data_IF_636539767148
#
_entry.id   IF_636539767148
#
_cell.length_a   1.000
_cell.length_b   1.000
_cell.length_c   1.000
_cell.angle_alpha   90.00
_cell.angle_beta   90.00
_cell.angle_gamma   90.00
#
_symmetry.space_group_name_H-M   'P 1'
#
loop_
_entity.id
_entity.type
_entity.pdbx_description
1 polymer ?
#
# COMPACT_ATOMS: atom_id res chain seq x y z
N UNK A 1 23.87 33.57 7.11
CA UNK A 1 22.44 33.89 7.55
C UNK A 1 22.52 32.10 8.06
N UNK A 2 21.87 32.17 9.77
CA UNK A 2 22.18 30.53 10.00
C UNK A 2 21.08 30.38 9.76
N UNK A 3 20.54 28.92 9.99
CA UNK A 3 19.35 28.33 9.53
C UNK A 3 18.60 28.82 10.95
N UNK A 4 17.34 29.54 11.19
CA UNK A 4 16.40 29.57 12.03
C UNK A 4 15.52 28.44 12.36
N UNK A 5 15.91 27.68 13.76
CA UNK A 5 15.21 26.66 13.83
C UNK A 5 13.80 26.71 14.69
N UNK A 6 13.25 27.96 14.42
CA UNK A 6 11.99 28.44 15.24
C UNK A 6 10.71 27.44 14.24
N UNK A 7 11.07 27.68 13.15
CA UNK A 7 10.03 26.81 11.91
C UNK A 7 10.52 25.57 11.20
N UNK A 8 11.55 24.82 11.96
CA UNK A 8 12.13 23.67 11.89
C UNK A 8 10.59 22.16 11.74
N UNK A 9 9.80 22.36 12.64
CA UNK A 9 8.38 22.10 12.85
C UNK A 9 7.13 22.68 12.31
N UNK A 10 7.17 23.77 12.20
CA UNK A 10 6.13 24.58 11.47
C UNK A 10 6.03 23.48 9.95
N UNK A 11 4.37 22.85 9.98
CA UNK A 11 3.56 22.60 8.79
C UNK A 11 3.34 23.97 7.78
N UNK A 12 3.95 24.38 6.56
CA UNK A 12 4.11 25.19 5.99
C UNK A 12 3.01 26.29 6.42
N UNK A 13 3.09 27.75 6.20
CA UNK A 13 2.12 28.68 6.08
C UNK A 13 2.11 29.10 4.83
N UNK A 14 2.39 28.30 3.65
CA UNK A 14 2.16 28.76 2.29
C UNK A 14 1.11 27.84 1.41
N UNK A 15 0.19 28.78 0.64
CA UNK A 15 -1.04 27.60 0.12
C UNK A 15 -0.83 26.88 -0.09
N UNK A 16 -1.23 25.17 0.52
CA UNK A 16 -0.93 23.95 0.17
C UNK A 16 -2.09 23.53 -1.17
N UNK A 17 -0.56 22.79 -2.10
CA UNK A 17 -1.36 22.78 -3.57
C UNK A 17 -2.39 23.55 -3.99
N UNK A 18 -1.83 24.60 -4.38
CA UNK A 18 -2.81 25.94 -4.97
C UNK A 18 -3.38 25.98 -6.66
N UNK A 19 -2.43 24.51 -7.20
CA UNK A 19 -3.09 24.26 -8.40
C UNK A 19 -4.01 22.83 -8.46
N UNK A 20 -4.37 22.12 -7.26
CA UNK A 20 -5.38 21.32 -7.00
C UNK A 20 -4.58 19.69 -7.77
N UNK A 21 -3.28 19.64 -7.61
CA UNK A 21 -2.60 18.82 -8.23
C UNK A 21 -2.49 17.29 -8.01
N UNK A 22 -3.44 17.09 -6.91
CA UNK A 22 -4.06 15.60 -6.58
C UNK A 22 -5.21 15.15 -6.97
N UNK A 23 -6.08 16.50 -7.31
CA UNK A 23 -7.48 16.06 -7.95
C UNK A 23 -7.31 15.94 -9.57
N UNK A 24 -6.06 16.53 -9.79
CA UNK A 24 -6.07 16.98 -11.52
C UNK A 24 -4.92 15.83 -12.15
N UNK A 25 -5.31 15.49 -13.39
CA UNK A 25 -4.55 15.06 -14.66
C UNK A 25 -4.40 15.57 -15.58
N UNK A 26 -2.93 15.35 -16.37
CA UNK A 26 -2.64 15.54 -17.57
C UNK A 26 -3.21 14.74 -18.69
N UNK A 27 -4.01 13.65 -18.32
CA UNK A 27 -4.48 12.93 -19.33
C UNK A 27 -6.01 12.66 -19.66
N UNK A 28 -6.31 13.01 -18.05
CA UNK A 28 -8.00 12.52 -18.35
C UNK A 28 -8.73 14.22 -16.94
N UNK A 29 -10.08 14.03 -17.64
CA UNK A 29 -10.78 15.07 -16.94
C UNK A 29 -10.85 14.55 -15.17
N UNK A 30 -11.09 15.66 -14.60
CA UNK A 30 -11.36 15.14 -13.09
C UNK A 30 -12.13 14.16 -12.97
N UNK A 31 -13.66 13.98 -13.66
CA UNK A 31 -14.67 13.08 -13.98
C UNK A 31 -14.03 11.87 -13.87
N UNK A 32 -13.29 11.52 -14.92
CA UNK A 32 -12.92 10.37 -15.36
C UNK A 32 -12.00 9.75 -14.42
N UNK A 33 -10.84 10.63 -13.97
CA UNK A 33 -9.92 10.53 -12.85
C UNK A 33 -10.87 10.21 -11.60
N UNK A 34 -11.70 10.76 -11.34
CA UNK A 34 -12.68 10.39 -9.80
C UNK A 34 -13.42 8.86 -10.23
N UNK A 35 -13.94 8.77 -10.96
CA UNK A 35 -14.11 7.31 -11.87
C UNK A 35 -13.14 5.94 -11.49
N UNK A 36 -12.02 6.12 -12.01
CA UNK A 36 -11.24 5.17 -12.08
C UNK A 36 -10.77 5.07 -10.97
N UNK A 37 -10.00 5.92 -10.10
CA UNK A 37 -9.78 5.87 -8.49
C UNK A 37 -11.16 5.49 -7.56
N UNK A 38 -12.28 5.72 -8.03
CA UNK A 38 -13.18 4.66 -7.11
C UNK A 38 -13.64 3.03 -7.33
N UNK A 39 -13.30 3.35 -8.75
CA UNK A 39 -13.18 1.74 -9.51
C UNK A 39 -11.99 1.12 -8.84
N UNK A 40 -10.62 1.55 -8.60
CA UNK A 40 -9.39 0.85 -8.12
C UNK A 40 -9.90 1.12 -6.31
N UNK A 41 -10.42 1.49 -5.72
CA UNK A 41 -11.23 1.77 -4.53
C UNK A 41 -11.33 0.34 -3.97
N UNK A 42 -12.49 0.42 -4.95
CA UNK A 42 -13.95 -0.51 -4.82
C UNK A 42 -13.02 -2.16 -5.21
N UNK A 43 -12.56 -2.10 -5.60
CA UNK A 43 -11.73 -3.65 -6.40
C UNK A 43 -11.04 -3.84 -5.36
N UNK A 44 -10.05 -2.73 -4.42
CA UNK A 44 -9.09 -3.32 -3.15
C UNK A 44 -9.83 -3.37 -2.28
N UNK A 45 -10.95 -2.53 -1.80
CA UNK A 45 -11.48 -3.18 -0.58
C UNK A 45 -12.56 -4.36 -0.65
N UNK A 46 -12.84 -4.69 -2.34
CA UNK A 46 -13.43 -6.15 -2.71
C UNK A 46 -12.92 -7.08 -2.01
N UNK A 47 -11.54 -7.01 -2.67
CA UNK A 47 -10.16 -7.80 -2.14
C UNK A 47 -10.05 -8.18 -1.40
N UNK A 48 -10.00 -7.29 -0.19
CA UNK A 48 -9.32 -7.36 0.83
C UNK A 48 -10.84 -8.15 1.72
N UNK A 49 -11.60 -7.69 1.62
CA UNK A 49 -12.84 -8.40 2.43
C UNK A 49 -13.09 -9.80 2.04
N UNK A 50 -13.37 -9.48 0.35
CA UNK A 50 -12.96 -11.17 0.27
C UNK A 50 -11.89 -12.28 0.40
N UNK A 51 -11.16 -11.86 0.61
CA UNK A 51 -9.68 -12.34 1.13
C UNK A 51 -9.72 -13.30 2.93
N UNK A 52 -10.44 -11.99 3.18
CA UNK A 52 -10.90 -11.88 5.09
C UNK A 52 -11.76 -13.03 4.97
N UNK A 53 -13.23 -13.12 4.57
CA UNK A 53 -14.17 -13.54 4.34
C UNK A 53 -14.03 -15.38 3.94
N UNK A 54 -13.23 -15.51 2.90
CA UNK A 54 -12.74 -16.79 2.59
C UNK A 54 -11.86 -17.68 3.19
N UNK A 55 -11.22 -17.07 3.83
CA UNK A 55 -10.02 -16.99 5.18
C UNK A 55 -10.96 -17.36 6.57
N UNK A 56 -11.30 -16.82 6.70
CA UNK A 56 -12.81 -16.63 7.80
C UNK A 56 -13.61 -18.21 7.71
N UNK A 57 -14.06 -18.05 6.66
CA UNK A 57 -15.48 -19.18 6.46
C UNK A 57 -15.07 -20.84 6.24
N UNK A 58 -13.75 -20.75 6.78
CA UNK A 58 -12.52 -22.14 6.41
C UNK A 58 -12.77 -22.44 4.99
N UNK A 59 -12.72 -22.04 3.82
CA UNK A 59 -12.67 -22.50 2.42
C UNK A 59 -10.65 -22.58 2.09
N UNK A 60 -10.58 -23.88 1.35
CA UNK A 60 -9.56 -24.29 0.76
C UNK A 60 -8.61 -24.94 2.24
N UNK A 61 -8.74 -24.85 3.41
CA UNK A 61 -8.42 -25.14 4.89
C UNK A 61 -7.67 -24.24 5.29
N UNK A 62 -8.29 -22.85 5.11
CA UNK A 62 -7.85 -21.79 5.77
C UNK A 62 -8.10 -21.74 6.55
N UNK A 63 -8.64 -20.51 8.09
CA UNK A 63 -9.47 -20.63 9.37
C UNK A 63 -8.89 -18.52 9.80
N UNK A 64 -9.50 -18.31 10.88
CA UNK A 64 -9.36 -17.08 11.52
C UNK A 64 -7.81 -16.63 12.14
N UNK A 65 -7.05 -17.82 12.22
CA UNK A 65 -5.37 -17.73 12.15
C UNK A 65 -4.60 -17.14 10.82
N UNK A 66 -5.09 -17.64 10.10
CA UNK A 66 -4.71 -17.27 8.75
C UNK A 66 -4.95 -15.95 8.26
N UNK A 67 -6.14 -15.20 8.97
CA UNK A 67 -6.72 -13.79 8.53
C UNK A 67 -5.97 -13.40 9.54
N UNK A 68 -5.29 -13.59 10.56
CA UNK A 68 -4.69 -12.90 12.18
C UNK A 68 -3.06 -12.64 11.44
N UNK A 69 -2.59 -14.00 10.88
CA UNK A 69 -1.17 -13.88 10.13
C UNK A 69 -1.32 -12.74 9.18
N UNK A 70 -2.03 -12.28 8.28
CA UNK A 70 -2.11 -11.81 6.78
C UNK A 70 -1.78 -10.30 7.41
N UNK A 71 -2.16 -9.62 8.51
CA UNK A 71 -1.75 -8.42 8.99
C UNK A 71 -0.40 -8.64 9.21
N UNK A 72 0.35 -9.58 9.41
CA UNK A 72 1.79 -9.90 9.53
C UNK A 72 2.63 -9.15 8.22
N UNK A 73 2.09 -8.97 7.03
CA UNK A 73 2.79 -8.85 5.86
C UNK A 73 2.70 -7.52 5.18
N UNK A 74 3.74 -7.19 4.96
CA UNK A 74 4.00 -5.70 4.09
C UNK A 74 3.14 -5.82 2.92
N UNK A 75 2.71 -6.77 2.30
CA UNK A 75 1.98 -6.95 1.11
C UNK A 75 0.37 -6.14 1.33
N UNK A 76 -0.17 -7.03 2.53
CA UNK A 76 -1.30 -6.87 3.07
C UNK A 76 -1.65 -5.21 3.66
N UNK A 77 -0.71 -4.90 4.33
CA UNK A 77 -0.51 -3.38 5.05
C UNK A 77 -0.69 -2.37 3.66
N UNK A 78 0.34 -2.72 3.02
CA UNK A 78 0.36 -2.17 1.80
C UNK A 78 -0.91 -1.76 0.27
N UNK A 79 -1.36 -2.98 0.72
CA UNK A 79 -2.50 -3.10 0.05
C UNK A 79 -3.88 -2.35 0.57
N UNK A 80 -4.00 -2.71 1.74
CA UNK A 80 -4.76 -1.69 2.70
C UNK A 80 -4.60 -0.22 2.70
N UNK A 81 -3.24 0.30 2.69
CA UNK A 81 -3.11 1.55 2.33
C UNK A 81 -3.21 2.35 0.90
N UNK A 82 -3.20 1.07 0.04
CA UNK A 82 -3.48 1.76 -1.49
C UNK A 82 -5.17 1.87 -1.63
N UNK A 83 -6.14 1.01 -1.15
CA UNK A 83 -7.15 0.94 -0.76
C UNK A 83 -7.85 2.41 -0.13
N UNK A 84 -7.22 2.51 1.09
CA UNK A 84 -7.36 3.61 1.31
C UNK A 84 -7.15 4.91 0.82
N UNK A 85 -5.79 4.96 0.24
CA UNK A 85 -5.93 5.98 -0.28
C UNK A 85 -6.77 6.39 -1.73
N UNK A 86 -7.03 5.20 -2.53
CA UNK A 86 -7.85 5.28 -3.70
C UNK A 86 -9.23 6.10 -3.15
N UNK A 87 -9.81 5.54 -1.97
CA UNK A 87 -11.11 6.07 -1.52
C UNK A 87 -11.18 7.51 -0.97
N UNK A 88 -10.15 8.11 -0.58
CA UNK A 88 -9.67 9.75 -0.27
C UNK A 88 -9.48 10.32 -1.04
N UNK A 89 -8.30 9.63 -2.13
CA UNK A 89 -8.46 10.54 -3.74
C UNK A 89 -9.61 10.57 -4.30
N UNK A 90 -10.25 9.33 -4.45
CA UNK A 90 -11.68 9.46 -5.25
C UNK A 90 -12.71 10.59 -4.62
N UNK A 91 -12.87 10.77 -3.25
CA UNK A 91 -13.71 11.79 -2.66
C UNK A 91 -12.96 13.25 -3.18
N UNK A 92 -11.96 13.46 -2.70
CA UNK A 92 -11.07 14.70 -2.74
C UNK A 92 -11.03 15.09 -4.64
N UNK A 93 -10.92 14.20 -5.55
CA UNK A 93 -11.20 14.42 -6.84
C UNK A 93 -13.04 14.73 -7.30
N UNK A 94 -13.86 13.95 -6.80
CA UNK A 94 -15.19 14.45 -7.02
C UNK A 94 -15.31 15.54 -6.44
N UNK A 95 -14.92 16.20 -5.12
CA UNK A 95 -15.18 17.21 -4.45
C UNK A 95 -14.48 18.76 -5.34
N UNK A 96 -14.09 18.20 -5.94
CA UNK A 96 -13.05 19.08 -6.93
C UNK A 96 -13.95 19.46 -8.46
N UNK A 97 -14.16 18.08 -8.47
CA UNK A 97 -14.90 17.65 -10.23
C UNK A 97 -16.48 18.53 -10.28
N UNK A 98 -17.31 18.56 -8.98
CA UNK A 98 -18.64 18.51 -8.48
C UNK A 98 -18.28 20.00 -8.09
N UNK A 99 -19.26 21.16 -9.03
CA UNK A 99 -18.73 22.91 -9.28
C UNK A 99 -20.04 23.26 -7.59
N UNK A 100 -21.19 22.75 -7.33
CA UNK A 100 -21.49 23.14 -5.82
C UNK A 100 -20.62 22.07 -4.70
N UNK A 101 -19.72 21.51 -4.83
CA UNK A 101 -19.16 21.03 -3.78
C UNK A 101 -17.44 21.77 -3.33
N UNK A 102 -17.41 22.32 -2.20
CA UNK A 102 -15.76 22.70 -1.87
C UNK A 102 -15.12 21.68 -2.44
N UNK A 103 -13.83 21.86 -2.66
CA UNK A 103 -12.56 20.63 -2.58
C UNK A 103 -12.36 20.75 -0.98
N UNK A 104 -12.21 19.27 -1.01
CA UNK A 104 -12.34 18.92 0.32
C UNK A 104 -10.38 19.05 1.03
N UNK A 105 -9.48 19.07 0.36
CA UNK A 105 -8.38 18.54 1.05
C UNK A 105 -7.46 19.15 1.26
N UNK A 106 -7.92 20.60 0.35
CA UNK A 106 -7.27 21.82 1.20
C UNK A 106 -7.69 22.25 2.61
N UNK A 107 -9.18 21.94 2.48
CA UNK A 107 -9.54 21.97 4.09
C UNK A 107 -8.97 21.37 5.30
N UNK A 108 -8.17 20.04 4.87
CA UNK A 108 -7.68 19.65 6.25
C UNK A 108 -7.00 20.30 6.75
N UNK A 109 -6.70 19.72 8.43
CA UNK A 109 -5.70 20.49 8.93
C UNK A 109 -4.45 20.10 8.21
N UNK A 110 -3.68 21.34 8.56
CA UNK A 110 -2.05 20.71 7.63
C UNK A 110 -1.62 19.48 8.28
N UNK A 111 -1.24 18.62 9.20
CA UNK A 111 -1.12 17.47 9.65
C UNK A 111 -1.20 16.72 8.92
N UNK A 112 -2.94 16.47 8.43
CA UNK A 112 -3.64 15.58 7.49
C UNK A 112 -3.11 15.87 5.93
N UNK A 113 -2.92 16.94 5.67
CA UNK A 113 -2.40 17.38 4.05
C UNK A 113 -0.71 16.44 4.22
N UNK A 114 -0.33 16.84 4.77
CA UNK A 114 1.10 16.14 4.96
C UNK A 114 1.12 14.62 4.73
N UNK A 115 0.14 13.93 5.80
CA UNK A 115 0.07 12.48 6.29
C UNK A 115 -0.38 12.10 4.71
N UNK A 116 -1.45 13.26 4.12
CA UNK A 116 -1.93 12.56 3.02
C UNK A 116 -0.85 12.25 1.47
N UNK A 117 -0.31 13.51 1.56
CA UNK A 117 1.39 13.68 0.57
C UNK A 117 2.22 12.26 0.85
N UNK A 118 2.26 12.06 2.36
CA UNK A 118 3.14 10.90 2.49
C UNK A 118 2.77 9.58 1.94
N UNK A 119 1.17 9.37 2.31
CA UNK A 119 0.38 8.54 2.17
C UNK A 119 0.77 8.24 0.25
N UNK A 120 0.51 9.18 -0.29
CA UNK A 120 0.63 9.48 -2.16
C UNK A 120 1.36 8.61 -2.03
N UNK A 121 2.86 9.02 -1.65
CA UNK A 121 4.41 8.51 -2.16
C UNK A 121 4.43 7.07 -1.64
N UNK A 122 4.25 6.84 -0.83
CA UNK A 122 4.19 5.37 0.15
C UNK A 122 3.12 4.50 -1.17
N UNK A 123 2.40 4.91 -1.47
CA UNK A 123 1.61 4.09 -2.54
C UNK A 123 1.57 4.30 -3.88
N UNK A 124 2.67 5.48 -4.30
CA UNK A 124 3.41 4.88 -5.93
C UNK A 124 4.77 4.35 -5.35
N UNK A 125 5.21 4.03 -4.28
CA UNK A 125 6.46 3.54 -4.36
C UNK A 125 6.66 1.93 -3.68
N UNK A 126 6.11 1.93 -2.86
CA UNK A 126 6.03 0.80 -2.25
C UNK A 126 5.21 -0.54 -2.87
N UNK A 127 4.10 -0.65 -3.56
CA UNK A 127 3.48 -1.28 -4.54
C UNK A 127 4.42 -1.98 -5.42
N UNK A 128 5.46 -1.35 -5.87
CA UNK A 128 6.59 -1.65 -7.08
C UNK A 128 7.47 -2.61 -6.02
N UNK A 129 7.83 -2.44 -4.65
CA UNK A 129 9.29 -2.69 -4.41
C UNK A 129 8.25 -4.50 -3.51
N UNK A 130 7.08 -4.15 -2.99
CA UNK A 130 6.20 -5.54 -2.90
C UNK A 130 6.30 -5.95 -4.30
N UNK A 131 5.65 -5.84 -5.39
CA UNK A 131 5.75 -6.30 -7.03
C UNK A 131 7.19 -7.33 -6.94
N UNK A 132 8.07 -6.64 -6.99
CA UNK A 132 9.81 -6.81 -7.26
C UNK A 132 10.36 -8.04 -6.51
N UNK A 133 9.74 -8.11 -4.48
CA UNK A 133 10.10 -8.68 -3.86
C UNK A 133 9.18 -10.07 -3.94
N UNK A 134 8.19 -9.73 -4.22
CA UNK A 134 7.02 -11.44 -4.45
C UNK A 134 7.92 -12.14 -5.94
N UNK A 135 7.60 -11.19 -6.71
CA UNK A 135 7.98 -11.69 -8.18
C UNK A 135 9.63 -12.43 -8.39
N UNK A 136 10.44 -11.65 -7.77
CA UNK A 136 11.71 -11.92 -8.24
C UNK A 136 12.28 -12.59 -6.73
N UNK A 137 11.87 -12.73 -5.58
CA UNK A 137 12.55 -13.40 -4.37
C UNK A 137 11.59 -14.44 -4.07
N UNK A 138 10.48 -14.65 -3.69
CA UNK A 138 9.13 -15.16 -2.85
C UNK A 138 8.92 -16.60 -3.52
N UNK A 139 8.17 -15.44 -4.98
CA UNK A 139 7.54 -16.55 -6.16
C UNK A 139 8.43 -17.90 -6.54
N UNK A 140 9.99 -17.64 -6.69
CA UNK A 140 10.96 -18.62 -7.12
C UNK A 140 11.38 -19.49 -6.06
N UNK A 141 10.78 -19.40 -5.04
CA UNK A 141 11.45 -20.07 -3.33
C UNK A 141 9.98 -20.92 -2.97
N UNK A 142 8.97 -20.57 -3.60
CA UNK A 142 7.32 -21.51 -3.14
C UNK A 142 7.38 -22.52 -4.21
N UNK A 143 7.78 -23.56 -3.65
CA UNK A 143 7.43 -25.33 -4.35
C UNK A 143 5.50 -25.17 -5.08
N UNK A 144 6.33 -25.53 -6.06
CA UNK A 144 4.81 -25.47 -6.92
C UNK A 144 3.71 -26.05 -5.59
N UNK A 145 2.47 -26.13 -5.93
CA UNK A 145 1.80 -24.74 -6.97
C UNK A 145 1.13 -23.59 -6.17
N UNK A 146 2.02 -22.73 -6.51
CA UNK A 146 1.68 -21.36 -6.01
C UNK A 146 -0.04 -20.57 -6.80
N UNK A 147 -0.04 -21.58 -7.78
CA UNK A 147 -1.66 -20.58 -8.82
C UNK A 147 -2.20 -22.29 -8.77
N UNK A 148 -2.43 -23.52 -8.05
CA UNK A 148 -2.95 -24.44 -8.19
C UNK A 148 -4.75 -24.29 -8.22
N UNK A 149 -5.07 -22.71 -6.81
CA UNK A 149 -6.12 -21.91 -6.75
C UNK A 149 -6.68 -21.42 -7.50
N UNK A 150 -8.35 -21.16 -7.97
CA UNK A 150 -8.57 -19.65 -8.76
C UNK A 150 -8.05 -18.64 -6.86
N UNK A 151 -8.61 -19.33 -5.53
CA UNK A 151 -7.91 -18.41 -4.55
C UNK A 151 -6.60 -17.59 -5.01
N UNK A 152 -6.13 -18.70 -5.05
CA UNK A 152 -3.87 -18.10 -5.08
C UNK A 152 -4.27 -17.61 -6.27
N UNK A 153 -4.69 -17.84 -7.14
CA UNK A 153 -4.10 -16.97 -7.93
C UNK A 153 -4.80 -15.73 -7.86
N UNK A 154 -5.87 -15.31 -7.53
CA UNK A 154 -6.66 -14.38 -7.55
C UNK A 154 -6.50 -13.38 -6.50
N UNK A 155 -5.74 -14.19 -5.16
CA UNK A 155 -5.20 -13.05 -4.04
C UNK A 155 -3.36 -12.86 -4.77
N UNK A 156 -2.98 -13.47 -5.46
CA UNK A 156 -1.52 -12.81 -5.94
C UNK A 156 -1.67 -12.25 -6.97
N UNK A 157 -2.32 -12.45 -8.19
CA UNK A 157 -2.95 -11.21 -9.14
C UNK A 157 -2.94 -10.18 -8.26
N UNK A 158 -3.77 -9.83 -7.27
CA UNK A 158 -4.75 -8.83 -7.04
C UNK A 158 -4.10 -8.17 -5.88
N UNK A 159 -2.78 -8.89 -5.03
CA UNK A 159 -2.01 -8.33 -4.19
C UNK A 159 -0.39 -8.01 -4.55
N UNK A 160 0.14 -8.76 -5.80
CA UNK A 160 1.38 -8.36 -5.89
C UNK A 160 1.54 -8.07 -7.38
N UNK A 161 0.19 -8.14 -8.21
CA UNK A 161 0.61 -7.91 -9.88
C UNK A 161 -0.32 -6.22 -10.29
N UNK A 162 -1.39 -5.93 -9.64
CA UNK A 162 -2.46 -4.94 -9.54
C UNK A 162 -2.13 -4.19 -9.00
N UNK A 163 -1.51 -4.24 -7.32
CA UNK A 163 -0.89 -2.94 -6.74
C UNK A 163 0.04 -2.35 -7.05
N UNK A 164 1.26 -2.83 -8.43
CA UNK A 164 1.77 -2.10 -8.99
C UNK A 164 1.39 -1.35 -10.26
N UNK A 165 0.14 -2.11 -10.74
CA UNK A 165 -0.77 -1.30 -12.01
C UNK A 165 -1.00 0.05 -11.05
N UNK A 166 -1.74 0.06 -10.47
CA UNK A 166 -2.48 0.83 -9.64
C UNK A 166 -1.29 1.98 -9.17
N UNK A 167 -0.27 1.79 -8.70
CA UNK A 167 0.53 2.63 -8.44
C UNK A 167 1.06 3.52 -9.76
N UNK A 168 1.50 2.43 -10.99
CA UNK A 168 1.81 2.83 -12.05
C UNK A 168 0.68 3.93 -12.83
N UNK A 169 -0.85 3.42 -12.76
CA UNK A 169 -1.44 4.62 -12.82
C UNK A 169 -1.50 6.06 -12.18
N UNK A 170 -1.30 5.84 -10.97
CA UNK A 170 -1.49 7.11 -10.10
C UNK A 170 -0.35 7.57 -10.10
N UNK A 171 0.83 7.36 -10.35
CA UNK A 171 2.26 8.25 -10.83
C UNK A 171 1.88 8.54 -11.97
N UNK A 172 1.36 8.16 -13.12
CA UNK A 172 1.69 8.37 -14.57
C UNK A 172 0.41 9.40 -14.87
N UNK A 173 -0.63 9.16 -14.47
CA UNK A 173 -2.25 9.66 -14.67
C UNK A 173 -1.81 11.10 -14.09
N UNK A 174 -1.86 11.19 -12.64
CA UNK A 174 -2.12 12.26 -11.66
C UNK A 174 -1.05 13.15 -11.93
N UNK A 175 -1.74 14.92 -12.03
CA UNK A 175 -0.71 15.74 -12.18
C UNK A 175 0.28 16.04 -10.75
N UNK A 176 0.52 14.82 -9.88
CA UNK A 176 1.58 15.06 -8.48
C UNK A 176 2.62 15.63 -9.13
N UNK A 177 3.54 16.87 -8.07
CA UNK A 177 4.70 17.06 -8.20
C UNK A 177 5.63 15.60 -7.60
N UNK A 178 6.46 15.83 -7.97
CA UNK A 178 7.74 14.96 -7.58
C UNK A 178 7.85 14.66 -5.79
N UNK A 179 8.08 13.88 -4.96
CA UNK A 179 7.56 13.81 -3.77
C UNK A 179 8.96 14.68 -3.09
N UNK A 180 8.60 15.58 -2.02
CA UNK A 180 9.33 16.36 -1.48
C UNK A 180 10.65 14.97 -1.02
N UNK A 181 12.24 15.18 -0.78
CA UNK A 181 13.07 14.47 -0.45
C UNK A 181 12.30 14.29 0.86
N UNK A 182 11.92 15.06 1.98
CA UNK A 182 11.58 14.62 3.34
C UNK A 182 10.40 12.96 3.49
N UNK A 183 10.33 13.07 2.52
CA UNK A 183 9.02 11.48 2.02
C UNK A 183 10.25 10.66 2.50
N UNK A 184 11.67 10.88 1.61
CA UNK A 184 12.92 9.37 1.66
C UNK A 184 12.64 8.94 2.79
N UNK A 185 12.88 9.90 3.64
CA UNK A 185 13.31 9.76 5.75
C UNK A 185 12.21 8.90 5.75
N UNK A 186 10.96 9.69 5.96
CA UNK A 186 9.56 8.90 6.39
C UNK A 186 9.48 7.65 5.75
N UNK A 187 9.68 7.49 4.35
CA UNK A 187 8.81 6.13 3.64
C UNK A 187 10.48 4.79 4.64
N UNK A 188 11.70 5.61 4.48
CA UNK A 188 12.49 4.31 5.32
C UNK A 188 12.18 4.17 6.67
N UNK A 189 11.67 5.42 7.65
CA UNK A 189 11.24 5.20 8.61
C UNK A 189 10.20 4.24 8.74
N UNK A 190 8.94 4.58 7.96
CA UNK A 190 8.23 3.52 7.88
C UNK A 190 8.47 1.80 7.56
N UNK A 191 9.52 1.55 6.74
CA UNK A 191 10.01 0.20 6.46
C UNK A 191 10.75 -0.38 7.30
N UNK A 192 11.58 0.58 8.39
CA UNK A 192 12.44 0.12 9.69
C UNK A 192 11.25 -0.27 10.57
N UNK A 193 9.94 0.50 10.50
CA UNK A 193 8.94 0.48 11.74
C UNK A 193 8.48 -1.34 11.12
N UNK A 194 7.81 -1.66 9.84
CA UNK A 194 7.69 -2.82 9.84
C UNK A 194 8.77 -3.93 9.84
N UNK A 195 9.70 -3.57 9.36
CA UNK A 195 10.79 -4.30 9.88
C UNK A 195 10.64 -5.12 11.27
N UNK A 196 10.77 -3.76 12.23
CA UNK A 196 10.33 -3.99 13.66
C UNK A 196 9.28 -4.65 14.12
N UNK A 197 8.21 -4.37 13.18
CA UNK A 197 6.32 -5.31 13.54
C UNK A 197 7.32 -7.12 13.07
N UNK A 198 7.67 -7.24 11.75
CA UNK A 198 8.23 -8.44 11.52
C UNK A 198 8.53 -9.53 12.42
N UNK A 199 9.57 -8.54 13.40
CA UNK A 199 10.49 -9.06 14.81
C UNK A 199 9.80 -9.73 15.74
N UNK A 200 8.68 -8.18 16.03
CA UNK A 200 8.06 -8.61 16.87
C UNK A 200 6.88 -9.85 16.22
N UNK A 201 6.61 -9.74 15.28
CA UNK A 201 5.76 -11.11 14.65
C UNK A 201 6.47 -12.22 15.28
N UNK A 202 7.69 -12.96 14.79
CA UNK A 202 8.57 -13.55 15.17
C UNK A 202 8.51 -13.66 16.68
N UNK A 203 8.65 -12.86 17.87
CA UNK A 203 8.63 -13.19 19.32
C UNK A 203 7.41 -13.64 19.70
N UNK A 204 6.20 -13.25 19.04
CA UNK A 204 4.39 -12.97 19.42
C UNK A 204 4.49 -14.31 19.13
N UNK A 205 4.93 -14.73 17.22
CA UNK A 205 3.81 -15.94 16.81
C UNK A 205 4.98 -17.40 16.74
N UNK A 206 6.40 -17.06 16.48
CA UNK A 206 7.21 -17.69 16.34
C UNK A 206 7.58 -18.17 14.81
N UNK A 207 7.58 -17.36 14.19
CA UNK A 207 7.94 -17.67 12.49
C UNK A 207 7.75 -16.64 12.02
N UNK A 208 9.18 -16.33 11.48
CA UNK A 208 9.59 -14.99 10.37
C UNK A 208 8.76 -14.85 9.42
N UNK A 209 8.02 -13.93 9.21
CA UNK A 209 7.20 -13.28 7.96
C UNK A 209 7.78 -13.35 6.35
N UNK A 210 9.19 -13.31 6.57
CA UNK A 210 9.72 -13.71 5.44
C UNK A 210 11.29 -14.57 5.22
N UNK A 211 11.33 -15.45 4.69
CA UNK A 211 12.65 -16.27 5.16
C UNK A 211 14.37 -14.91 5.11
N UNK A 212 14.10 -14.33 4.36
CA UNK A 212 15.02 -13.02 4.10
C UNK A 212 15.32 -12.24 5.53
N UNK A 213 14.71 -12.27 6.57
CA UNK A 213 14.10 -11.92 7.28
C UNK A 213 15.04 -12.38 8.60
N UNK A 214 15.09 -13.88 8.25
CA UNK A 214 15.76 -14.92 9.71
C UNK A 214 17.29 -14.75 9.47
N UNK A 215 17.85 -14.59 10.99
CA UNK A 215 19.84 -14.50 10.65
C UNK A 215 19.68 -15.63 10.51
N UNK A 216 19.31 -16.97 10.53
CA UNK A 216 20.01 -18.38 10.00
C UNK A 216 18.83 -18.77 9.55
N UNK A 217 18.91 -18.61 8.40
CA UNK A 217 17.54 -19.47 7.29
C UNK A 217 18.57 -21.02 7.56
N UNK A 218 17.22 -21.84 7.64
CA UNK A 218 17.33 -23.19 7.58
C UNK A 218 17.28 -23.31 6.01
N UNK A 219 18.37 -23.74 5.20
CA UNK A 219 18.03 -23.97 3.83
C UNK A 219 18.11 -25.82 3.95
N UNK A 220 16.96 -26.00 4.49
CA UNK A 220 16.78 -27.89 4.79
C UNK A 220 15.69 -28.07 3.42
N UNK A 221 16.43 -29.18 2.96
CA UNK A 221 15.91 -29.72 1.71
C UNK A 221 14.46 -30.41 1.20
N UNK A 222 13.86 -29.64 2.33
CA UNK A 222 12.62 -30.07 2.27
C UNK A 222 11.68 -28.79 2.06
N UNK A 223 12.35 -27.90 1.74
CA UNK A 223 11.64 -26.46 0.96
C UNK A 223 10.27 -26.30 1.69
N UNK A 224 10.17 -26.12 3.06
CA UNK A 224 9.24 -25.92 3.68
C UNK A 224 8.89 -24.55 4.03
N UNK A 225 8.82 -23.59 3.08
CA UNK A 225 8.25 -22.15 3.54
C UNK A 225 7.65 -21.79 4.77
N UNK A 226 8.10 -22.03 5.57
CA UNK A 226 7.39 -21.70 6.96
C UNK A 226 6.62 -20.24 6.99
N UNK A 227 7.74 -19.29 6.44
CA UNK A 227 6.97 -17.74 6.47
C UNK A 227 6.66 -17.49 5.03
N UNK A 228 4.95 -18.04 5.02
CA UNK A 228 4.40 -16.54 4.52
C UNK A 228 4.05 -16.26 3.63
N UNK A 229 3.82 -17.37 2.50
CA UNK A 229 3.15 -17.35 1.33
C UNK A 229 2.79 -18.64 1.17
N UNK A 230 1.36 -18.89 0.98
CA UNK A 230 -0.01 -19.67 0.62
C UNK A 230 0.46 -21.00 1.78
N UNK A 231 -0.68 -21.57 2.41
CA UNK A 231 -1.41 -22.49 2.17
C UNK A 231 -1.75 -22.32 0.69
#
# INVERSE_FOLDING_TARGET
MAPNWRHALRLSSDTWDPSHRFQTSWLLTPWVLFAVRAVFALYAFATLFFIIGWQASGHDGHDIHDVHKSFSYFTVLCYWAQAIYFLLASVNTFTYAHPSTPTLLPRFPPLFRALYALLYTTVTTFPFLVSLAFWSVLYPSIPSPTFNTPFSLYTNTSQHALNALFALFETLATRSAPAPWIHLLWSLMLLAMYCGLAYVTYAVKGYYVYVFLDPRPRLDVEGVNVGGVGK
#
